data_IF_409922581279
#
_entry.id   IF_409922581279
#
_cell.length_a   1.000
_cell.length_b   1.000
_cell.length_c   1.000
_cell.angle_alpha   90.00
_cell.angle_beta   90.00
_cell.angle_gamma   90.00
#
_symmetry.space_group_name_H-M   'P 1'
#
loop_
_entity.id
_entity.type
_entity.pdbx_description
1 polymer ?
#
# COMPACT_ATOMS: atom_id res chain seq x y z
N UNK A 1 -2.54 0.23 17.97
CA UNK A 1 -2.42 -1.16 17.80
C UNK A 1 -2.26 -0.83 16.29
N UNK A 2 -0.75 -1.60 15.60
CA UNK A 2 -0.17 -2.05 15.00
C UNK A 2 -0.73 -3.40 13.71
N UNK A 3 -1.03 -3.11 12.53
CA UNK A 3 -1.86 -3.96 11.53
C UNK A 3 -1.17 -3.75 10.93
N UNK A 4 -1.09 -4.60 9.34
CA UNK A 4 -0.95 -4.90 8.21
C UNK A 4 -2.14 -4.59 7.48
N UNK A 5 -1.74 -3.25 6.40
CA UNK A 5 -1.90 -2.91 5.10
C UNK A 5 -2.36 -2.85 3.76
N UNK A 6 -1.91 -4.49 4.22
CA UNK A 6 -1.93 -5.23 2.46
C UNK A 6 -3.24 -4.94 1.40
N UNK A 7 -3.92 -4.71 1.73
CA UNK A 7 -5.10 -4.72 0.98
C UNK A 7 -4.65 -3.30 0.36
N UNK A 8 -4.56 -2.15 0.77
CA UNK A 8 -4.29 -0.70 0.70
C UNK A 8 -3.39 -0.56 0.09
N UNK A 9 -2.15 -1.41 -0.09
CA UNK A 9 -1.42 -1.27 -0.16
C UNK A 9 -1.29 -1.96 -1.95
N UNK A 10 -1.90 -2.55 -2.13
CA UNK A 10 -2.55 -3.74 -3.52
C UNK A 10 -3.04 -2.97 -4.26
N UNK A 11 -4.23 -2.06 -3.31
CA UNK A 11 -5.16 -0.79 -4.51
C UNK A 11 -4.51 -0.10 -4.79
N UNK A 12 -3.30 0.92 -4.06
CA UNK A 12 -2.51 2.18 -4.57
C UNK A 12 -2.04 1.64 -5.73
N UNK A 13 -1.14 -0.54 -5.71
CA UNK A 13 -0.39 -0.75 -7.19
C UNK A 13 -1.40 -0.81 -8.18
N UNK A 14 -2.72 -1.50 -8.07
CA UNK A 14 -3.73 -1.53 -9.34
C UNK A 14 -3.42 -3.01 -8.94
N UNK A 15 -3.46 -3.49 -8.05
CA UNK A 15 -3.56 -5.02 -7.93
C UNK A 15 -4.84 -5.83 -7.16
N UNK A 16 -5.57 -5.84 -8.40
CA UNK A 16 -6.88 -6.50 -7.55
C UNK A 16 -7.06 -7.68 -6.52
N UNK A 17 -6.03 -8.85 -7.08
CA UNK A 17 -5.85 -10.20 -6.85
C UNK A 17 -4.18 -10.32 -5.75
N UNK A 18 -4.48 -9.51 -4.85
CA UNK A 18 -3.60 -9.42 -3.88
C UNK A 18 -2.94 -10.76 -3.43
N UNK A 19 -3.90 -11.47 -3.18
CA UNK A 19 -3.51 -13.12 -2.89
C UNK A 19 -2.78 -14.08 -3.99
N UNK A 20 -3.14 -13.78 -5.16
CA UNK A 20 -2.60 -14.09 -6.46
C UNK A 20 -0.93 -13.69 -6.43
N UNK A 21 -0.91 -12.85 -6.34
CA UNK A 21 0.23 -11.79 -6.41
C UNK A 21 1.11 -12.21 -5.32
N UNK A 22 0.77 -12.42 -3.80
CA UNK A 22 1.60 -13.17 -3.07
C UNK A 22 2.26 -14.35 -3.81
N UNK A 23 1.40 -15.61 -3.88
CA UNK A 23 1.80 -16.69 -4.46
C UNK A 23 2.95 -16.61 -5.66
N UNK A 24 2.71 -15.57 -6.68
CA UNK A 24 3.08 -15.95 -7.83
C UNK A 24 4.60 -15.38 -7.37
N UNK A 25 4.83 -14.37 -6.13
CA UNK A 25 5.73 -13.69 -5.78
C UNK A 25 6.70 -15.02 -5.10
N UNK A 26 6.48 -15.91 -4.56
CA UNK A 26 7.34 -17.34 -3.81
C UNK A 26 6.76 -17.43 -2.43
N UNK A 27 5.25 -16.32 -1.65
CA UNK A 27 4.89 -16.44 -0.29
C UNK A 27 3.55 -18.03 -0.80
N UNK A 28 4.11 -18.82 0.64
CA UNK A 28 3.04 -19.86 0.03
C UNK A 28 1.53 -19.70 0.53
N UNK A 29 0.25 -20.06 0.18
CA UNK A 29 -0.95 -20.63 -0.25
C UNK A 29 -1.54 -20.40 1.50
N UNK A 30 -0.51 -20.73 2.24
CA UNK A 30 -1.29 -20.30 3.81
C UNK A 30 -0.63 -19.19 4.03
N UNK A 31 0.41 -19.05 4.01
CA UNK A 31 1.04 -17.59 4.47
C UNK A 31 0.42 -16.29 3.56
N UNK A 32 -0.41 -16.43 2.42
CA UNK A 32 -0.67 -15.83 2.05
C UNK A 32 -2.09 -15.30 2.58
N UNK A 33 -2.92 -16.07 2.76
CA UNK A 33 -4.33 -16.43 3.35
C UNK A 33 -4.08 -15.99 4.73
N UNK A 34 -3.23 -16.36 5.35
CA UNK A 34 -2.82 -15.67 6.91
C UNK A 34 -2.87 -14.06 6.79
N UNK A 35 -1.91 -13.80 5.73
CA UNK A 35 -1.33 -11.97 5.77
C UNK A 35 -2.49 -10.87 5.16
N UNK A 36 -3.51 -11.83 4.18
CA UNK A 36 -4.16 -10.98 3.72
C UNK A 36 -5.82 -11.20 4.44
N UNK A 37 -5.96 -12.12 5.46
CA UNK A 37 -7.17 -12.02 5.56
C UNK A 37 -7.64 -12.65 7.13
N UNK A 38 -6.82 -12.67 7.77
CA UNK A 38 -6.37 -13.40 9.29
C UNK A 38 -5.75 -12.50 10.42
N UNK A 39 -5.41 -11.27 10.17
CA UNK A 39 -4.88 -10.70 11.16
C UNK A 39 -3.96 -10.99 12.15
N UNK A 40 -2.82 -11.22 11.20
CA UNK A 40 -1.67 -12.01 11.75
C UNK A 40 -0.81 -11.09 13.20
N UNK A 41 -0.63 -12.38 14.07
CA UNK A 41 0.36 -11.05 15.35
C UNK A 41 1.44 -10.73 14.70
N UNK A 42 1.46 -11.20 13.59
CA UNK A 42 3.25 -10.80 12.91
C UNK A 42 3.84 -10.87 11.48
N UNK A 43 4.17 -10.74 11.08
CA UNK A 43 4.83 -11.38 9.45
C UNK A 43 6.47 -11.41 9.59
N UNK A 44 6.71 -12.57 8.62
CA UNK A 44 8.04 -12.82 8.84
C UNK A 44 9.02 -11.89 7.68
N UNK A 45 10.10 -11.31 7.91
CA UNK A 45 11.09 -10.35 7.25
C UNK A 45 11.66 -10.55 5.83
N UNK A 46 11.33 -12.31 5.77
CA UNK A 46 11.08 -12.52 3.78
C UNK A 46 10.02 -11.83 3.72
N UNK A 47 9.28 -11.59 4.13
CA UNK A 47 7.51 -11.49 3.31
C UNK A 47 7.38 -9.82 3.22
N UNK A 48 8.33 -9.32 4.31
CA UNK A 48 8.09 -7.68 3.90
C UNK A 48 9.28 -7.95 2.98
N UNK A 49 9.96 -8.52 3.04
CA UNK A 49 11.12 -8.06 1.69
C UNK A 49 10.94 -8.46 0.57
N UNK A 50 9.73 -9.68 0.08
CA UNK A 50 9.36 -9.98 -1.24
C UNK A 50 8.45 -8.59 -1.35
N UNK A 51 7.68 -8.56 -0.60
CA UNK A 51 6.05 -7.64 -0.73
C UNK A 51 7.26 -5.81 -1.14
N UNK A 52 8.17 -5.41 -0.43
CA UNK A 52 8.90 -4.25 -0.60
C UNK A 52 9.22 -4.16 -1.79
N UNK A 53 9.55 -5.33 -2.37
CA UNK A 53 10.69 -5.83 -3.85
C UNK A 53 9.59 -5.25 -4.44
N UNK A 54 8.41 -5.90 -4.85
CA UNK A 54 7.68 -5.91 -5.80
C UNK A 54 6.73 -5.23 -6.16
N UNK A 55 6.17 -4.74 -4.83
CA UNK A 55 5.48 -3.05 -4.37
C UNK A 55 6.00 -2.00 -4.58
N UNK A 56 7.19 -1.82 -4.75
CA UNK A 56 7.93 -0.70 -4.90
C UNK A 56 8.04 -0.06 -3.54
N UNK A 57 7.78 -0.56 -2.40
CA UNK A 57 7.61 0.43 -1.00
C UNK A 57 8.58 0.34 -0.15
N UNK A 58 8.01 0.85 0.94
CA UNK A 58 9.26 0.70 2.43
C UNK A 58 8.07 0.00 3.11
N UNK A 59 9.30 -0.64 3.78
CA UNK A 59 8.43 -1.61 5.42
C UNK A 59 7.42 -1.23 5.84
N UNK A 60 7.64 0.00 6.50
CA UNK A 60 6.64 0.71 7.22
C UNK A 60 5.30 1.16 6.34
N UNK A 61 5.07 1.13 4.97
CA UNK A 61 4.04 0.99 3.90
C UNK A 61 2.86 -0.05 4.24
N UNK A 62 3.99 -1.16 4.55
CA UNK A 62 2.84 -2.68 4.64
C UNK A 62 2.18 -2.69 6.40
N UNK A 63 2.22 -1.32 6.77
CA UNK A 63 1.60 -1.32 8.06
C UNK A 63 0.89 -0.34 8.03
N UNK A 64 -0.41 -0.02 9.28
CA UNK A 64 -1.28 0.40 9.67
C UNK A 64 -1.06 0.56 11.52
N UNK A 65 -1.54 1.87 11.92
CA UNK A 65 -1.43 2.37 13.23
C UNK A 65 -3.31 2.57 13.24
N UNK A 66 -3.75 1.88 14.75
CA UNK A 66 -4.88 2.56 14.96
C UNK A 66 -5.21 3.20 16.75
N UNK A 67 -5.42 4.44 16.78
CA UNK A 67 -4.58 4.17 18.20
C UNK A 67 -5.78 3.71 19.34
N UNK A 68 -6.00 3.41 20.35
CA UNK A 68 -7.12 2.89 21.47
C UNK A 68 -7.75 4.11 21.78
N UNK A 69 -9.32 3.92 22.02
CA UNK A 69 -10.13 5.27 22.16
C UNK A 69 -9.78 5.80 23.17
N UNK A 70 -8.85 5.78 24.48
CA UNK A 70 -8.38 6.45 25.25
C UNK A 70 -6.93 7.14 25.21
N UNK A 71 -5.87 6.79 24.30
CA UNK A 71 -4.83 7.21 23.92
C UNK A 71 -4.46 8.21 22.90
N UNK A 72 -4.18 9.17 23.28
CA UNK A 72 -3.46 10.09 22.72
C UNK A 72 -2.56 10.32 22.58
N UNK A 73 -1.89 10.28 21.08
CA UNK A 73 -0.40 10.61 20.43
C UNK A 73 -0.21 11.54 20.42
N UNK A 74 0.90 12.03 20.83
CA UNK A 74 1.46 13.57 20.55
C UNK A 74 1.48 13.68 18.71
N UNK A 75 1.26 15.05 18.41
CA UNK A 75 0.95 15.20 17.37
C UNK A 75 2.38 15.05 16.60
N UNK A 76 3.64 15.08 16.91
CA UNK A 76 4.88 14.84 16.41
C UNK A 76 5.32 13.16 16.84
N UNK A 77 4.42 12.81 17.09
CA UNK A 77 4.88 11.02 17.08
C UNK A 77 4.84 10.41 16.17
N UNK A 78 6.05 9.74 15.89
CA UNK A 78 6.50 8.78 14.49
C UNK A 78 5.10 7.82 13.98
N UNK A 79 4.70 7.05 15.10
CA UNK A 79 3.26 6.16 14.69
C UNK A 79 2.29 7.64 14.16
N UNK A 80 2.26 8.34 14.02
CA UNK A 80 1.07 9.38 13.58
C UNK A 80 1.28 8.97 11.71
N UNK A 81 2.60 8.68 11.24
CA UNK A 81 2.72 8.45 10.21
C UNK A 81 1.98 7.11 9.51
N UNK A 82 1.76 5.87 10.45
CA UNK A 82 1.36 5.00 10.15
C UNK A 82 -0.44 4.73 10.39
N UNK A 83 -0.90 6.03 10.86
CA UNK A 83 -2.37 6.27 10.38
C UNK A 83 -2.98 6.72 9.21
N UNK A 84 -3.78 5.80 8.93
CA UNK A 84 -3.73 6.14 7.36
C UNK A 84 -5.33 6.18 6.88
N UNK A 85 -5.53 6.96 6.56
CA UNK A 85 -6.78 7.44 5.85
C UNK A 85 -7.51 6.48 4.82
N UNK A 86 -8.57 6.25 5.02
CA UNK A 86 -9.05 5.06 4.27
C UNK A 86 -9.83 5.25 3.01
N UNK A 87 -9.77 6.97 2.61
CA UNK A 87 -10.26 7.49 1.42
C UNK A 87 -9.43 7.23 0.32
N UNK A 88 -7.84 7.09 0.13
CA UNK A 88 -7.00 7.61 -0.35
C UNK A 88 -6.32 6.82 -1.81
N UNK A 89 -6.89 5.45 -1.42
CA UNK A 89 -5.72 4.21 -2.23
C UNK A 89 -6.68 3.35 -3.51
N UNK A 90 -7.10 4.34 -4.08
CA UNK A 90 -7.88 3.86 -5.17
C UNK A 90 -7.65 4.67 -6.87
N UNK A 91 -7.04 4.76 -7.23
CA UNK A 91 -6.44 5.66 -8.30
C UNK A 91 -7.16 4.69 -9.13
N UNK A 92 -7.54 3.70 -9.49
CA UNK A 92 -8.24 2.90 -10.64
C UNK A 92 -10.20 3.49 -10.73
N UNK A 93 -10.35 3.87 -9.75
CA UNK A 93 -11.77 4.34 -8.97
C UNK A 93 -11.64 5.66 -9.42
N UNK A 94 -10.56 6.17 -9.07
CA UNK A 94 -10.14 8.02 -9.09
C UNK A 94 -10.40 8.28 -11.05
N UNK A 95 -9.90 7.17 -11.42
CA UNK A 95 -9.58 7.40 -12.95
C UNK A 95 -10.73 6.68 -14.18
N UNK A 96 -11.98 6.14 -13.34
CA UNK A 96 -12.22 5.38 -14.29
C UNK A 96 -13.92 5.74 -15.25
N UNK A 97 -13.60 7.27 -14.01
CA UNK A 97 -15.26 7.94 -14.84
C UNK A 97 -15.05 9.24 -15.80
N UNK A 98 -13.46 8.90 -16.14
CA UNK A 98 -12.41 10.36 -16.97
C UNK A 98 -12.76 10.08 -18.21
N UNK A 99 -12.77 11.46 -18.85
CA UNK A 99 -12.89 11.17 -20.43
C UNK A 99 -11.47 10.65 -20.81
N UNK A 100 -11.41 9.86 -21.72
CA UNK A 100 -9.85 9.74 -22.79
C UNK A 100 -9.11 11.09 -23.06
N UNK A 101 -9.23 12.53 -22.92
CA UNK A 101 -8.35 13.56 -22.80
C UNK A 101 -8.19 14.20 -21.23
N UNK A 102 -8.71 13.41 -20.25
CA UNK A 102 -8.78 13.72 -19.36
C UNK A 102 -8.01 12.69 -18.93
N UNK A 103 -7.51 11.54 -19.10
CA UNK A 103 -6.62 10.19 -18.96
C UNK A 103 -5.36 10.65 -19.85
N UNK A 104 -5.65 11.51 -21.00
CA UNK A 104 -3.85 11.40 -21.69
C UNK A 104 -2.98 12.47 -20.48
N UNK A 105 -4.42 13.65 -20.41
CA UNK A 105 -3.64 14.64 -19.67
C UNK A 105 -2.92 14.38 -18.68
N UNK A 106 -3.61 13.37 -17.16
CA UNK A 106 -3.25 12.93 -16.08
C UNK A 106 -1.79 12.23 -16.54
N UNK A 107 -1.48 10.86 -17.35
CA UNK A 107 -0.48 10.29 -17.63
C UNK A 107 0.63 11.28 -18.40
N UNK A 108 0.11 12.69 -18.71
CA UNK A 108 1.29 13.48 -19.42
C UNK A 108 2.39 14.26 -17.82
N UNK A 109 1.23 14.34 -17.06
CA UNK A 109 1.37 14.82 -15.55
C UNK A 109 2.64 14.10 -15.19
N UNK A 110 1.89 12.80 -14.92
CA UNK A 110 2.89 11.46 -14.43
C UNK A 110 4.30 11.65 -14.77
N UNK A 111 4.57 11.63 -16.20
CA UNK A 111 5.10 11.05 -16.77
C UNK A 111 6.70 12.21 -16.63
N UNK A 112 6.32 13.88 -16.19
CA UNK A 112 6.73 15.15 -15.74
C UNK A 112 7.27 14.61 -14.40
N UNK A 113 6.48 14.44 -13.38
CA UNK A 113 6.94 13.81 -12.13
C UNK A 113 7.91 13.07 -12.33
N UNK A 114 7.89 12.07 -13.23
CA UNK A 114 8.88 11.14 -13.33
C UNK A 114 10.63 11.50 -13.81
N UNK A 115 10.15 12.91 -14.52
CA UNK A 115 11.36 13.67 -15.06
C UNK A 115 12.07 14.64 -14.26
N UNK A 116 11.82 14.95 -13.38
CA UNK A 116 12.03 16.14 -11.88
C UNK A 116 12.76 14.86 -11.11
N UNK A 117 12.34 13.99 -10.69
CA UNK A 117 13.20 12.76 -9.80
C UNK A 117 14.21 12.41 -11.00
N UNK A 118 14.73 12.44 -11.92
CA UNK A 118 15.80 12.04 -12.57
C UNK A 118 17.13 12.77 -13.01
N UNK A 119 16.97 14.33 -12.51
CA UNK A 119 17.73 15.62 -12.86
C UNK A 119 18.16 15.88 -11.13
N UNK A 120 18.38 14.96 -10.30
CA UNK A 120 19.29 14.88 -9.24
C UNK A 120 20.71 13.32 -9.10
#
# INVERSE_FOLDING_TARGET
>A
MITLNLEQVFKARGIDKGYSFMIKHGISSSAAGNLLYRAPRGILLKHIEILCKHLVCEPSDLFAYTPEKNETLNENHPLQKLIRDQAEANLKQAISNLSYQELIAITKNINDLKKEDKSH
#
